data_IF_836207798389
#
_entry.id   IF_836207798389
#
_cell.length_a   1.000
_cell.length_b   1.000
_cell.length_c   1.000
_cell.angle_alpha   90.00
_cell.angle_beta   90.00
_cell.angle_gamma   90.00
#
_symmetry.space_group_name_H-M   'P 1'
#
loop_
_entity.id
_entity.type
_entity.pdbx_description
1 polymer ?
#
# COMPACT_ATOMS: atom_id res chain seq x y z
N UNK A 1 -5.90 -17.33 60.74
CA UNK A 1 -5.19 -16.38 60.19
C UNK A 1 -5.33 -16.72 58.15
N UNK A 2 -6.13 -16.40 57.74
CA UNK A 2 -6.43 -17.31 56.46
C UNK A 2 -5.13 -16.92 55.51
N UNK A 3 -4.29 -17.26 54.75
CA UNK A 3 -3.44 -17.29 53.57
C UNK A 3 -4.11 -16.62 52.61
N UNK A 4 -4.56 -15.32 52.90
CA UNK A 4 -4.90 -14.23 51.13
C UNK A 4 -3.46 -13.98 50.53
N UNK A 5 -2.73 -13.83 51.12
CA UNK A 5 -1.56 -13.58 50.06
C UNK A 5 -1.26 -14.00 49.10
N UNK A 6 -1.19 -15.79 49.25
CA UNK A 6 -0.85 -16.23 48.06
C UNK A 6 -1.08 -16.48 47.20
N UNK A 7 -2.46 -15.80 46.69
CA UNK A 7 -3.31 -15.81 45.70
C UNK A 7 -2.88 -14.36 44.37
N UNK A 8 -2.48 -14.12 45.33
CA UNK A 8 -2.41 -12.46 44.66
C UNK A 8 -0.87 -12.41 43.82
N UNK A 9 -0.04 -13.29 44.64
CA UNK A 9 1.73 -13.78 43.50
C UNK A 9 1.15 -14.36 42.63
N UNK A 10 0.37 -15.58 42.32
CA UNK A 10 -0.25 -16.26 41.15
C UNK A 10 -0.58 -15.66 40.02
N UNK A 11 -1.68 -14.42 40.32
CA UNK A 11 -2.26 -13.38 39.16
C UNK A 11 -0.97 -12.61 38.65
N UNK A 12 -0.36 -12.38 39.22
CA UNK A 12 0.94 -11.36 38.75
C UNK A 12 1.62 -12.19 37.42
N UNK A 13 1.61 -13.15 38.59
CA UNK A 13 3.03 -14.77 37.54
C UNK A 13 2.04 -15.11 36.03
N UNK A 14 1.21 -15.62 36.17
CA UNK A 14 -0.05 -15.45 35.31
C UNK A 14 -0.25 -14.80 34.71
N UNK A 15 -0.33 -13.21 34.61
CA UNK A 15 -0.42 -12.39 33.93
C UNK A 15 0.93 -12.12 33.15
N UNK A 16 1.63 -12.17 33.73
CA UNK A 16 3.31 -11.92 32.89
C UNK A 16 4.03 -13.18 32.63
N UNK A 17 2.80 -14.87 32.45
CA UNK A 17 3.25 -15.75 31.64
C UNK A 17 2.35 -15.55 30.72
N UNK A 18 1.17 -15.14 30.38
CA UNK A 18 0.10 -15.04 29.51
C UNK A 18 0.89 -13.26 29.05
N UNK A 19 1.45 -12.85 29.61
CA UNK A 19 2.16 -11.51 28.68
C UNK A 19 3.54 -12.54 27.65
N UNK A 20 4.32 -13.02 28.64
CA UNK A 20 5.59 -13.87 27.99
C UNK A 20 4.70 -14.96 26.91
N UNK A 21 3.98 -15.50 26.97
CA UNK A 21 3.61 -16.57 26.05
C UNK A 21 2.59 -15.54 24.90
N UNK A 22 2.47 -14.61 25.34
CA UNK A 22 1.76 -13.83 23.62
C UNK A 22 3.04 -13.53 22.95
N UNK A 23 3.99 -12.75 23.74
CA UNK A 23 5.33 -12.34 22.92
C UNK A 23 5.73 -13.79 22.40
N UNK A 24 6.02 -14.69 22.74
CA UNK A 24 6.90 -16.06 22.31
C UNK A 24 6.00 -16.38 21.44
N UNK A 25 4.77 -16.30 21.22
CA UNK A 25 3.58 -16.96 20.28
C UNK A 25 3.68 -15.73 19.28
N UNK A 26 3.65 -14.73 19.19
CA UNK A 26 3.93 -13.94 18.25
C UNK A 26 5.16 -13.59 17.90
N UNK A 27 6.89 -13.62 18.52
CA UNK A 27 7.73 -14.50 18.23
C UNK A 27 8.02 -15.41 17.22
N UNK A 28 7.01 -16.53 17.56
CA UNK A 28 7.34 -17.97 17.29
C UNK A 28 6.46 -17.82 15.39
N UNK A 29 5.23 -16.69 16.00
CA UNK A 29 4.74 -17.00 14.18
C UNK A 29 5.20 -15.91 13.52
N UNK A 30 6.50 -15.23 13.75
CA UNK A 30 7.16 -14.24 13.15
C UNK A 30 8.61 -15.02 12.44
N UNK A 31 8.42 -16.33 13.16
CA UNK A 31 9.64 -16.76 12.29
C UNK A 31 9.26 -18.14 11.74
N UNK A 32 8.54 -18.66 12.44
CA UNK A 32 7.57 -19.68 11.26
C UNK A 32 7.00 -19.63 10.21
N UNK A 33 7.37 -19.32 9.18
CA UNK A 33 7.40 -19.26 7.52
C UNK A 33 6.13 -18.64 7.12
N UNK A 34 5.28 -17.99 8.05
CA UNK A 34 4.22 -17.24 7.77
C UNK A 34 3.94 -15.85 7.57
N UNK A 35 5.18 -15.23 7.45
CA UNK A 35 5.25 -13.86 7.36
C UNK A 35 5.24 -13.46 5.72
N UNK A 36 4.19 -13.31 5.52
CA UNK A 36 3.42 -12.54 4.36
C UNK A 36 3.33 -11.40 4.18
N UNK A 37 2.83 -10.61 5.16
CA UNK A 37 3.19 -9.55 5.71
C UNK A 37 3.76 -8.53 6.63
N UNK A 38 4.27 -7.43 6.75
CA UNK A 38 5.07 -7.16 8.20
C UNK A 38 4.00 -7.05 9.06
N UNK A 39 2.71 -6.51 8.67
CA UNK A 39 1.85 -6.42 10.27
C UNK A 39 0.45 -7.93 10.50
N UNK A 40 1.19 -7.80 11.33
CA UNK A 40 -0.37 -9.09 11.77
C UNK A 40 -1.50 -8.97 11.05
N UNK A 41 -2.62 -9.89 11.39
CA UNK A 41 -4.27 -9.26 10.72
C UNK A 41 -4.76 -8.36 11.39
N UNK A 42 -4.39 -8.46 12.95
CA UNK A 42 -5.56 -7.38 13.18
C UNK A 42 -4.99 -6.17 13.86
N UNK A 43 -3.23 -6.14 13.79
CA UNK A 43 -2.84 -4.80 12.85
C UNK A 43 -3.18 -4.23 12.31
N UNK A 44 -3.07 -5.02 10.94
CA UNK A 44 -3.37 -4.08 9.67
C UNK A 44 -5.03 -4.09 9.80
N UNK A 45 -5.90 -4.57 10.17
CA UNK A 45 -7.23 -4.02 10.52
C UNK A 45 -7.37 -2.71 11.29
N UNK A 46 -6.61 -2.56 12.18
CA UNK A 46 -6.57 -1.58 12.73
C UNK A 46 -5.86 -0.38 12.54
N UNK A 47 -5.01 -0.40 11.57
CA UNK A 47 -3.88 0.81 10.58
C UNK A 47 -4.48 1.10 9.66
N UNK A 48 -5.75 0.37 9.22
CA UNK A 48 -6.60 0.68 7.84
C UNK A 48 -7.76 1.12 8.21
N UNK A 49 -8.24 0.91 9.33
CA UNK A 49 -9.40 1.77 10.39
C UNK A 49 -8.74 3.13 10.53
N UNK A 50 -7.55 3.56 11.23
CA UNK A 50 -7.18 5.07 11.36
C UNK A 50 -7.06 5.50 9.94
N UNK A 51 -6.64 4.51 8.96
CA UNK A 51 -6.21 5.13 7.38
C UNK A 51 -7.44 5.46 6.97
N UNK A 52 -8.59 5.32 7.49
CA UNK A 52 -9.95 5.50 6.97
C UNK A 52 -10.33 6.94 7.87
N UNK A 53 -10.30 7.09 8.79
CA UNK A 53 -10.14 8.72 9.66
C UNK A 53 -9.67 9.16 9.33
N UNK A 54 -8.61 9.29 8.31
CA UNK A 54 -7.38 10.56 7.87
C UNK A 54 -8.89 11.64 7.18
N UNK A 55 -8.88 12.74 7.71
CA UNK A 55 -9.71 13.78 7.04
C UNK A 55 -8.95 14.86 6.56
N UNK A 56 -7.40 14.99 6.00
CA UNK A 56 -7.05 16.07 5.51
C UNK A 56 -5.45 15.39 5.61
N UNK A 57 -5.29 16.12 4.30
CA UNK A 57 -2.93 15.63 3.91
C UNK A 57 -2.27 15.78 4.90
N UNK A 58 -2.59 16.44 5.94
CA UNK A 58 -1.71 16.29 6.95
C UNK A 58 -1.96 15.43 8.17
N UNK A 59 -2.61 15.37 8.35
CA UNK A 59 -3.43 14.33 8.88
C UNK A 59 -2.94 12.83 7.95
N UNK A 60 -2.97 12.53 7.11
CA UNK A 60 -2.27 11.51 6.02
C UNK A 60 -1.03 11.43 6.17
N UNK A 61 0.17 12.44 5.97
CA UNK A 61 1.55 12.66 6.24
C UNK A 61 1.72 12.19 7.72
N UNK A 62 1.26 12.40 8.60
CA UNK A 62 1.67 12.50 10.24
C UNK A 62 1.18 10.74 10.36
N UNK A 63 -0.30 10.29 9.92
CA UNK A 63 -0.42 8.45 9.40
C UNK A 63 0.46 7.81 9.33
N UNK A 64 1.21 7.94 8.00
CA UNK A 64 1.88 7.91 7.36
C UNK A 64 3.36 7.91 7.56
N UNK A 65 4.15 8.86 8.48
CA UNK A 65 5.16 9.03 9.23
C UNK A 65 5.06 7.80 10.44
N UNK A 66 4.01 8.21 11.11
CA UNK A 66 3.52 6.68 12.01
C UNK A 66 4.08 5.30 11.92
N UNK A 67 3.22 5.40 10.31
CA UNK A 67 3.07 3.51 10.02
C UNK A 67 4.82 2.78 9.71
N UNK A 68 5.26 4.29 9.03
CA UNK A 68 6.42 3.74 8.63
C UNK A 68 7.36 3.53 9.72
N UNK A 69 7.34 4.42 10.77
CA UNK A 69 8.07 3.79 12.05
C UNK A 69 7.35 2.76 12.97
N UNK A 70 6.09 2.33 12.97
CA UNK A 70 5.67 1.32 13.55
C UNK A 70 6.44 -0.34 12.65
N UNK A 71 6.82 -0.12 10.88
CA UNK A 71 6.75 -1.24 10.22
C UNK A 71 8.28 -1.13 10.39
N UNK A 72 9.41 0.16 10.45
CA UNK A 72 10.78 -0.37 10.58
C UNK A 72 10.91 -0.90 12.02
N UNK A 73 10.13 -0.54 13.24
CA UNK A 73 10.76 -0.91 14.40
C UNK A 73 10.24 -2.73 14.62
N UNK A 74 9.09 -3.12 13.95
CA UNK A 74 8.45 -4.37 13.84
C UNK A 74 9.79 -5.20 13.16
N UNK A 75 10.52 -4.33 11.92
CA UNK A 75 11.42 -5.34 10.99
C UNK A 75 12.89 -5.27 12.14
N UNK A 76 13.08 -4.58 13.15
CA UNK A 76 14.14 -4.69 13.96
C UNK A 76 15.23 -3.39 12.84
N UNK A 77 14.45 -2.53 12.61
CA UNK A 77 15.43 -1.41 11.23
C UNK A 77 14.67 0.09 11.75
N UNK A 78 16.15 0.59 11.12
CA UNK A 78 16.39 1.74 11.72
C UNK A 78 16.49 2.33 9.92
N UNK A 79 14.89 3.43 9.19
CA UNK A 79 14.72 4.13 8.33
C UNK A 79 15.43 5.44 8.24
N UNK A 80 16.39 5.96 7.82
CA UNK A 80 17.23 7.03 7.55
C UNK A 80 15.70 8.25 6.90
N UNK A 81 15.90 9.30 7.90
CA UNK A 81 15.02 10.39 7.85
C UNK A 81 14.63 10.67 6.53
N UNK A 82 15.61 11.14 5.41
CA UNK A 82 15.35 11.68 4.05
C UNK A 82 14.50 10.32 3.38
N UNK A 83 15.17 8.91 3.85
CA UNK A 83 13.95 7.61 2.53
C UNK A 83 13.09 7.48 3.55
N UNK A 84 12.66 8.30 4.54
CA UNK A 84 11.81 7.85 5.36
C UNK A 84 10.43 9.36 4.76
N UNK A 85 10.89 10.12 4.80
CA UNK A 85 10.32 11.39 4.27
C UNK A 85 9.86 11.00 2.75
N UNK A 86 10.94 10.94 1.98
CA UNK A 86 10.83 10.30 0.73
C UNK A 86 9.31 9.30 0.43
N UNK A 87 9.20 7.97 1.06
CA UNK A 87 8.44 7.13 1.28
C UNK A 87 7.30 8.22 1.26
N UNK A 88 7.00 8.81 2.56
CA UNK A 88 5.54 9.37 3.10
C UNK A 88 5.07 10.01 1.82
N UNK A 89 6.33 11.05 1.28
CA UNK A 89 5.40 12.14 -0.05
C UNK A 89 5.00 10.63 -1.35
N UNK A 90 5.71 9.80 -1.27
CA UNK A 90 5.66 8.86 -2.56
C UNK A 90 3.77 7.62 -2.14
N UNK A 91 3.71 7.30 -0.84
CA UNK A 91 3.04 6.81 -0.24
C UNK A 91 1.86 7.73 -0.43
N UNK A 92 1.97 9.12 0.38
CA UNK A 92 0.96 10.14 -0.04
C UNK A 92 0.54 10.27 -1.52
N UNK A 93 1.52 10.45 -2.59
CA UNK A 93 0.62 10.50 -4.00
C UNK A 93 0.03 9.41 -4.34
N UNK A 94 0.27 8.35 -3.89
CA UNK A 94 -0.80 6.48 -4.00
C UNK A 94 -2.07 7.00 -3.16
N UNK A 95 -2.02 7.46 -2.02
CA UNK A 95 -3.14 6.82 -1.25
C UNK A 95 -3.97 8.38 -1.88
N UNK A 96 -3.87 9.61 -2.59
CA UNK A 96 -4.88 10.52 -3.08
C UNK A 96 -5.29 9.87 -4.46
N UNK A 97 -4.59 8.56 -4.86
CA UNK A 97 -5.38 7.84 -6.54
C UNK A 97 -6.26 6.74 -6.18
N UNK A 98 -6.00 6.52 -4.89
CA UNK A 98 -6.49 4.92 -4.54
C UNK A 98 -7.58 4.68 -3.42
N UNK A 99 -7.42 5.99 -2.44
CA UNK A 99 -8.11 5.78 -1.82
C UNK A 99 -9.03 7.30 -2.32
N UNK A 100 -10.17 7.49 -2.68
CA UNK A 100 -11.19 8.45 -2.32
C UNK A 100 -11.35 9.12 -1.75
N UNK A 101 -11.26 8.82 -0.11
CA UNK A 101 -11.65 9.47 1.33
C UNK A 101 -10.21 10.48 1.38
N UNK A 102 -9.48 9.96 1.35
CA UNK A 102 -8.06 10.40 0.95
C UNK A 102 -8.41 11.76 0.12
N UNK A 103 -8.61 10.84 -1.32
CA UNK A 103 -8.42 12.01 -2.13
C UNK A 103 -9.25 13.82 -1.94
N UNK A 104 -10.98 12.73 -1.14
CA UNK A 104 -11.42 14.34 -1.15
C UNK A 104 -10.64 15.20 -0.14
N UNK A 105 -10.13 14.44 1.35
CA UNK A 105 -9.72 15.46 2.13
C UNK A 105 -8.26 15.94 1.47
N UNK A 106 -7.37 15.68 -0.04
CA UNK A 106 -6.57 16.16 -0.28
C UNK A 106 -6.88 17.36 -1.56
N UNK A 107 -7.89 16.91 -2.24
CA UNK A 107 -8.35 17.91 -3.30
C UNK A 107 -9.45 18.92 -3.17
N UNK A 108 -10.15 18.51 -1.84
CA UNK A 108 -11.69 19.51 -1.67
C UNK A 108 -12.50 18.68 -1.92
N UNK A 109 -13.89 18.71 -1.20
CA UNK A 109 -14.81 17.49 -1.62
C UNK A 109 -15.73 18.14 -2.87
N UNK A 110 -15.69 17.53 -3.58
CA UNK A 110 -16.25 18.04 -5.06
C UNK A 110 -17.73 17.11 -4.62
N UNK A 111 -18.57 17.50 -4.07
CA UNK A 111 -19.73 17.29 -4.14
C UNK A 111 -20.57 17.44 -5.13
N UNK A 112 -21.78 16.23 -5.26
CA UNK A 112 -22.59 16.17 -6.17
C UNK A 112 -22.16 15.12 -7.30
N UNK A 113 -22.34 15.06 -8.84
CA UNK A 113 -21.98 14.08 -9.68
C UNK A 113 -20.51 13.94 -10.15
N UNK A 114 -19.90 14.66 -9.77
CA UNK A 114 -18.18 15.19 -10.48
C UNK A 114 -17.70 14.30 -9.40
N UNK A 115 -18.10 14.71 -7.80
CA UNK A 115 -17.07 13.62 -6.64
C UNK A 115 -17.66 11.93 -6.73
N UNK A 116 -19.14 11.78 -7.40
CA UNK A 116 -19.31 10.71 -7.56
C UNK A 116 -18.56 9.85 -8.78
N UNK A 117 -18.25 10.63 -9.70
CA UNK A 117 -17.37 10.16 -10.80
C UNK A 117 -16.03 9.93 -10.57
N UNK A 118 -15.28 10.78 -9.86
CA UNK A 118 -14.09 10.88 -9.58
C UNK A 118 -13.81 9.95 -8.28
N UNK A 119 -14.58 9.57 -7.39
CA UNK A 119 -14.61 8.30 -6.37
C UNK A 119 -15.13 7.09 -7.05
N UNK A 120 -15.75 6.63 -8.15
CA UNK A 120 -15.97 5.39 -9.06
C UNK A 120 -14.61 5.54 -9.71
N UNK A 121 -13.97 5.90 -10.34
CA UNK A 121 -12.49 6.02 -10.98
C UNK A 121 -11.71 5.73 -10.25
N UNK A 122 -11.30 6.40 -9.30
CA UNK A 122 -10.16 5.63 -8.12
C UNK A 122 -10.77 4.43 -7.19
N UNK A 123 -12.06 3.96 -6.91
CA UNK A 123 -12.13 2.07 -6.24
C UNK A 123 -12.19 1.83 -7.73
N UNK A 124 -12.05 2.13 -9.41
CA UNK A 124 -11.92 1.51 -9.49
C UNK A 124 -10.15 0.78 -10.03
N UNK A 125 -9.70 2.11 -10.03
CA UNK A 125 -8.12 2.06 -10.19
C UNK A 125 -7.73 1.08 -8.49
N UNK A 126 -8.45 1.15 -7.57
CA UNK A 126 -7.81 0.57 -6.90
C UNK A 126 -7.97 -0.92 -7.01
N UNK A 127 -9.25 -1.65 -7.12
CA UNK A 127 -9.62 -2.90 -7.53
C UNK A 127 -8.72 -3.82 -8.54
N UNK A 128 -8.06 -2.55 -9.35
CA UNK A 128 -7.36 -3.14 -10.64
C UNK A 128 -5.76 -3.08 -9.72
N UNK A 129 -5.46 -2.03 -9.30
CA UNK A 129 -4.52 -1.67 -8.80
C UNK A 129 -3.99 -3.36 -7.99
N UNK A 130 -4.22 -3.66 -6.84
CA UNK A 130 -4.49 -4.62 -6.20
C UNK A 130 -5.13 -6.06 -6.48
N UNK A 131 -6.15 -6.12 -7.33
CA UNK A 131 -6.61 -7.23 -8.02
C UNK A 131 -7.39 -7.61 -7.08
N UNK A 132 -8.69 -6.76 -6.60
CA UNK A 132 -9.71 -7.07 -5.77
C UNK A 132 -11.04 -7.29 -6.55
N UNK A 133 -11.88 -8.06 -6.36
CA UNK A 133 -13.06 -8.21 -6.51
C UNK A 133 -13.63 -7.31 -5.72
N UNK A 134 -14.36 -6.01 -6.07
CA UNK A 134 -15.29 -5.50 -5.10
C UNK A 134 -16.63 -4.97 -5.50
N UNK A 135 -16.94 -5.85 -6.57
CA UNK A 135 -18.09 -6.21 -7.29
C UNK A 135 -19.24 -6.35 -5.72
N UNK A 136 -20.32 -6.43 -5.55
CA UNK A 136 -21.25 -6.53 -4.64
C UNK A 136 -20.92 -6.00 -3.43
N UNK A 137 -19.89 -5.58 -2.97
CA UNK A 137 -19.45 -5.14 -1.75
C UNK A 137 -20.11 -4.29 -1.13
N UNK A 138 -20.07 -3.45 0.26
CA UNK A 138 -21.08 -2.09 0.56
C UNK A 138 -20.09 -1.03 -0.01
N UNK A 139 -20.19 0.29 0.18
CA UNK A 139 -19.57 1.19 -0.08
C UNK A 139 -18.03 1.05 0.85
N UNK A 140 -18.63 0.86 2.09
CA UNK A 140 -17.74 0.92 3.45
C UNK A 140 -16.77 -0.48 3.35
N UNK A 141 -17.19 -1.48 2.97
CA UNK A 141 -16.73 -2.58 2.87
C UNK A 141 -15.19 -2.62 1.56
N UNK A 142 -15.87 -1.75 0.70
CA UNK A 142 -14.61 -1.69 -0.31
C UNK A 142 -14.17 -0.93 0.06
N UNK A 143 -13.88 0.11 0.70
CA UNK A 143 -13.04 1.59 1.37
C UNK A 143 -12.09 0.45 2.22
N UNK A 144 -12.84 -0.52 3.03
CA UNK A 144 -11.82 -1.09 4.15
C UNK A 144 -10.51 -2.13 3.50
N UNK A 145 -11.02 -2.95 2.27
CA UNK A 145 -10.43 -3.78 2.08
C UNK A 145 -9.33 -2.98 1.24
N UNK A 146 -9.73 -1.89 0.51
CA UNK A 146 -8.27 -1.00 -0.18
C UNK A 146 -7.65 -0.75 0.89
N UNK A 147 -8.17 -0.35 1.83
CA UNK A 147 -7.14 0.33 2.91
C UNK A 147 -6.47 -0.64 3.71
N UNK A 148 -6.73 -1.54 3.87
CA UNK A 148 -6.04 -3.11 4.34
C UNK A 148 -4.86 -3.33 3.20
N UNK A 149 -5.01 -3.17 2.05
CA UNK A 149 -3.95 -3.79 1.00
C UNK A 149 -3.33 -2.22 0.47
N UNK A 150 -3.35 -1.29 1.09
CA UNK A 150 -2.96 -0.07 0.88
C UNK A 150 -1.44 -0.27 2.44
N UNK A 151 -1.92 -0.56 3.34
CA UNK A 151 -1.21 -0.54 4.49
C UNK A 151 -0.21 -1.71 4.35
N UNK A 152 -0.83 -2.84 3.67
CA UNK A 152 0.29 -4.00 3.24
C UNK A 152 1.12 -3.75 2.41
N UNK A 153 1.31 -2.85 1.04
CA UNK A 153 1.70 -2.35 0.61
C UNK A 153 2.68 -1.28 0.93
N UNK A 154 2.67 -0.69 1.99
CA UNK A 154 3.02 0.31 2.69
C UNK A 154 4.14 -0.26 3.44
N UNK A 155 4.08 -1.28 4.42
CA UNK A 155 4.72 -1.87 5.43
C UNK A 155 5.56 -2.79 4.22
N UNK A 156 5.31 -3.38 3.00
CA UNK A 156 6.38 -4.39 1.89
C UNK A 156 7.75 -3.11 2.04
N UNK A 157 6.90 -1.82 1.16
CA UNK A 157 7.75 -1.06 1.00
C UNK A 157 8.98 -0.61 2.04
N UNK A 158 8.78 -0.44 3.16
CA UNK A 158 9.27 -0.67 4.41
C UNK A 158 10.21 -1.68 4.45
N UNK A 159 9.71 -3.13 4.20
CA UNK A 159 10.50 -4.44 4.38
C UNK A 159 11.33 -4.13 3.48
N UNK A 160 11.46 -3.81 2.47
CA UNK A 160 12.55 -3.62 0.77
C UNK A 160 13.21 -2.90 1.60
N UNK A 161 13.18 -1.42 1.76
CA UNK A 161 13.86 -0.71 2.36
C UNK A 161 14.39 -0.63 3.81
N UNK A 162 14.51 -1.35 4.66
CA UNK A 162 15.28 -1.98 5.54
C UNK A 162 16.19 -3.32 5.30
N UNK A 163 15.39 -3.57 4.25
CA UNK A 163 16.29 -4.88 3.71
C UNK A 163 18.08 -4.63 2.61
N UNK A 164 17.50 -3.14 1.97
CA UNK A 164 18.44 -3.07 1.33
C UNK A 164 19.75 -2.74 1.75
N UNK A 165 20.45 -3.64 1.04
CA UNK A 165 22.19 -3.20 1.18
C UNK A 165 22.65 -2.34 0.35
N UNK A 166 23.48 -1.23 1.40
CA UNK A 166 24.27 -0.01 0.90
C UNK A 166 25.13 -1.39 -0.33
N UNK A 167 25.62 -0.88 -1.31
CA UNK A 167 26.34 -1.00 -2.54
C UNK A 167 26.01 -2.19 -3.56
N UNK A 168 24.41 -2.66 -3.40
CA UNK A 168 23.87 -3.63 -4.62
C UNK A 168 22.87 -3.39 -5.32
N UNK A 169 22.18 -1.82 -5.25
CA UNK A 169 20.87 -1.38 -5.98
C UNK A 169 21.37 -0.07 -6.85
N UNK A 170 21.28 -0.35 -8.08
CA UNK A 170 21.01 0.62 -8.76
C UNK A 170 19.70 1.50 -8.53
N UNK A 171 19.44 2.40 -7.71
CA UNK A 171 18.20 2.91 -7.06
C UNK A 171 17.60 2.56 -6.09
N UNK A 172 18.71 1.80 -4.72
CA UNK A 172 18.17 1.37 -3.58
C UNK A 172 17.88 2.92 -2.71
N UNK A 173 17.01 3.54 -2.90
CA UNK A 173 16.57 4.53 -1.88
C UNK A 173 14.66 4.07 -1.44
N UNK A 174 14.06 4.79 -1.34
CA UNK A 174 12.53 4.84 -1.13
C UNK A 174 12.05 4.57 -2.62
N UNK A 175 12.40 5.30 -3.67
CA UNK A 175 12.10 4.70 -4.77
C UNK A 175 12.05 3.76 -5.18
N UNK A 176 13.09 2.32 -5.03
CA UNK A 176 13.11 1.41 -5.42
C UNK A 176 12.72 0.35 -4.68
N UNK A 177 12.32 0.63 -3.53
CA UNK A 177 11.84 0.12 -2.26
C UNK A 177 10.49 0.17 -2.60
N UNK A 178 9.71 0.83 -2.68
CA UNK A 178 8.08 1.20 -3.35
C UNK A 178 7.73 0.68 -4.57
N UNK A 179 8.76 0.41 -5.11
CA UNK A 179 8.66 -0.13 -6.93
C UNK A 179 8.72 -1.75 -6.51
N UNK A 180 9.38 -2.22 -5.65
CA UNK A 180 9.08 -3.03 -5.24
C UNK A 180 8.27 -4.18 -4.99
N UNK A 181 7.65 -3.22 -4.17
CA UNK A 181 6.71 -3.60 -2.90
C UNK A 181 5.82 -2.82 -3.85
N UNK A 182 5.35 -2.50 -4.98
CA UNK A 182 4.08 -2.30 -5.82
C UNK A 182 3.90 -4.02 -6.72
N UNK A 183 5.18 -4.32 -6.99
CA UNK A 183 4.94 -5.19 -8.32
C UNK A 183 4.90 -6.74 -7.31
N UNK A 184 5.10 -6.27 -5.90
CA UNK A 184 4.57 -7.95 -5.48
C UNK A 184 2.94 -7.69 -4.62
N UNK A 185 2.09 -6.16 -4.26
CA UNK A 185 0.92 -5.98 -3.51
C UNK A 185 0.38 -5.27 -4.39
N UNK A 186 0.74 -4.74 -5.78
CA UNK A 186 -0.36 -4.41 -6.45
C UNK A 186 0.07 -4.41 -7.80
N UNK A 187 -0.19 -5.64 -8.13
CA UNK A 187 0.68 -5.64 -9.79
C UNK A 187 -0.10 -5.22 -10.48
N UNK A 188 -1.39 -4.87 -10.43
CA UNK A 188 -2.28 -3.84 -11.60
C UNK A 188 -1.81 -2.67 -12.04
N UNK A 189 -0.69 -2.17 -11.06
CA UNK A 189 -0.10 -0.55 -11.01
C UNK A 189 1.03 -1.02 -11.81
N UNK A 190 2.00 -1.97 -11.92
CA UNK A 190 2.99 -2.64 -12.51
C UNK A 190 2.69 -2.22 -14.31
N UNK A 191 3.22 -1.34 -14.83
CA UNK A 191 2.79 -0.87 -16.38
C UNK A 191 2.57 -2.46 -17.11
N UNK A 192 2.04 -3.13 -17.92
CA UNK A 192 2.74 -3.96 -18.80
C UNK A 192 3.16 -4.33 -19.53
N UNK A 193 4.61 -4.07 -19.88
CA UNK A 193 5.51 -4.43 -20.70
C UNK A 193 5.10 -5.57 -21.78
N UNK A 194 4.80 -6.56 -21.07
CA UNK A 194 3.65 -7.53 -22.19
C UNK A 194 2.63 -7.04 -22.45
N UNK A 195 1.97 -5.75 -23.02
CA UNK A 195 1.37 -5.25 -24.12
C UNK A 195 2.60 -4.92 -25.43
N UNK A 196 2.62 -6.08 -25.68
CA UNK A 196 3.11 -6.34 -27.24
C UNK A 196 1.98 -5.19 -27.76
N UNK A 197 2.86 -4.03 -28.32
CA UNK A 197 1.95 -3.26 -29.18
C UNK A 197 1.09 -3.95 -30.50
N UNK A 198 -0.38 -3.27 -29.40
CA UNK A 198 -1.01 -3.69 -30.48
C UNK A 198 -1.05 -2.58 -31.59
N UNK A 199 0.17 -2.39 -32.33
CA UNK A 199 -0.24 -1.74 -33.36
C UNK A 199 -1.77 -2.89 -34.07
N UNK A 200 -2.68 -1.83 -34.25
CA UNK A 200 -3.53 -2.31 -34.77
C UNK A 200 -3.25 -1.79 -36.18
N UNK A 201 -3.41 -2.97 -36.83
CA UNK A 201 -2.58 -2.71 -38.11
C UNK A 201 -3.93 -1.83 -38.57
N UNK A 202 -3.69 -0.57 -38.26
CA UNK A 202 -4.12 0.51 -39.33
C UNK A 202 -3.34 0.43 -40.84
N UNK A 203 -4.30 0.16 -41.57
CA UNK A 203 -3.70 0.06 -42.80
C UNK A 203 -3.42 1.43 -43.34
N UNK A 204 -1.79 1.49 -42.77
CA UNK A 204 -1.59 2.84 -42.99
C UNK A 204 -0.90 2.44 -44.48
N UNK A 205 -1.42 3.26 -45.40
CA UNK A 205 -0.91 3.56 -46.46
C UNK A 205 -0.01 4.18 -47.08
N UNK A 206 1.42 4.08 -47.20
CA UNK A 206 2.27 4.98 -47.72
C UNK A 206 1.87 6.09 -48.83
N UNK A 207 1.63 7.66 -48.25
CA UNK A 207 2.08 8.02 -49.56
C UNK A 207 3.03 9.13 -49.84
N UNK A 208 3.13 8.66 -51.34
CA UNK A 208 4.63 10.13 -51.72
C UNK A 208 3.74 10.86 -53.01
N UNK A 209 4.63 12.00 -52.72
CA UNK A 209 3.90 13.04 -53.56
C UNK A 209 5.30 13.56 -54.45
N UNK A 210 4.66 13.25 -56.12
CA UNK A 210 5.89 13.46 -57.13
C UNK A 210 5.06 14.65 -57.86
N UNK A 211 5.50 15.76 -57.43
CA UNK A 211 5.20 17.10 -58.44
C UNK A 211 3.85 17.63 -58.15
N UNK A 212 2.76 17.61 -58.66
CA UNK A 212 1.43 17.36 -58.53
C UNK A 212 0.27 16.43 -58.45
N UNK A 213 1.02 15.34 -58.44
CA UNK A 213 0.75 13.45 -58.09
C UNK A 213 0.84 13.50 -56.71
N UNK A 214 -0.03 12.58 -56.34
CA UNK A 214 -0.40 11.75 -55.08
C UNK A 214 -0.57 10.47 -55.40
N UNK A 215 1.00 9.23 -54.95
CA UNK A 215 0.97 7.91 -54.74
C UNK A 215 0.53 6.99 -53.66
N UNK A 216 -0.53 6.24 -53.57
CA UNK A 216 -0.77 5.67 -52.64
C UNK A 216 0.05 4.24 -52.67
N UNK A 217 0.82 3.81 -51.58
CA UNK A 217 1.32 3.09 -51.87
C UNK A 217 0.48 1.72 -50.21
N UNK A 218 0.41 0.42 -50.53
CA UNK A 218 -0.75 -0.11 -49.79
C UNK A 218 -1.87 -0.10 -49.54
N UNK A 219 -3.06 -0.64 -49.55
CA UNK A 219 -4.25 -0.86 -49.27
C UNK A 219 -4.49 -2.34 -48.36
#
# INVERSE_FOLDING_TARGET
>A
MHDIDRVRLDMGSREQEFEAEQFEFNEMEAWSGEAETVFGEMENMELASELLEVGSEAELEYFLGGLIKKAGRALGGFIKSGDGQALVGMLKNAAGKLLPQAGAALGGAIGGSEGARLGGQAASLAGRAFGLELEGLSNEDREFEVARRFVDLAGEAVKNLVQASPGRAVGGGAAGALAAAIQAKAPGLVPSTTGQPHHGRTKSGSWVRRGHTIILIGA
#
